data_IF_315571648963
#
_entry.id   IF_315571648963
#
_cell.length_a   1.000
_cell.length_b   1.000
_cell.length_c   1.000
_cell.angle_alpha   90.00
_cell.angle_beta   90.00
_cell.angle_gamma   90.00
#
_symmetry.space_group_name_H-M   'P 1'
#
loop_
_entity.id
_entity.type
_entity.pdbx_description
1 polymer ?
#
# COMPACT_ATOMS: atom_id res chain seq x y z
N UNK A 1 -31.58 -46.58 -34.32
CA UNK A 1 -31.69 -45.43 -33.28
C UNK A 1 -30.90 -45.86 -31.94
N UNK A 2 -29.69 -45.16 -32.22
CA UNK A 2 -28.72 -45.07 -30.70
C UNK A 2 -29.07 -43.62 -30.40
N UNK A 3 -29.22 -44.07 -29.28
CA UNK A 3 -29.55 -42.14 -28.48
C UNK A 3 -27.76 -42.38 -27.89
N UNK A 4 -26.79 -41.32 -28.11
CA UNK A 4 -25.63 -41.18 -27.26
C UNK A 4 -25.92 -40.35 -26.78
N UNK A 5 -25.81 -40.44 -25.57
CA UNK A 5 -26.06 -39.58 -23.98
C UNK A 5 -24.94 -38.74 -23.97
N UNK A 6 -25.08 -37.35 -24.62
CA UNK A 6 -24.28 -36.07 -24.17
C UNK A 6 -23.63 -36.15 -23.14
N UNK A 7 -22.70 -36.30 -22.20
CA UNK A 7 -22.60 -35.89 -21.16
C UNK A 7 -21.87 -34.41 -20.90
N UNK A 8 -22.58 -33.97 -20.70
CA UNK A 8 -21.85 -32.38 -20.16
C UNK A 8 -21.31 -32.79 -19.10
N UNK A 9 -19.78 -32.30 -19.50
CA UNK A 9 -18.38 -32.69 -18.51
C UNK A 9 -19.00 -30.76 -17.97
N UNK A 10 -19.69 -31.03 -17.04
CA UNK A 10 -19.71 -29.93 -15.99
C UNK A 10 -18.40 -29.44 -15.46
N UNK A 11 -17.32 -28.90 -15.82
CA UNK A 11 -16.34 -28.23 -15.61
C UNK A 11 -16.84 -27.35 -13.98
N UNK A 12 -17.32 -27.89 -12.89
CA UNK A 12 -17.04 -27.66 -11.60
C UNK A 12 -15.87 -26.65 -11.81
N UNK A 13 -16.00 -25.63 -11.89
CA UNK A 13 -14.86 -24.75 -11.30
C UNK A 13 -15.16 -24.62 -9.79
N UNK A 14 -13.92 -25.28 -9.75
CA UNK A 14 -13.49 -25.05 -8.07
C UNK A 14 -12.87 -24.18 -8.22
N UNK A 15 -13.95 -23.51 -7.54
CA UNK A 15 -13.75 -22.06 -6.83
C UNK A 15 -13.24 -22.35 -5.40
N UNK A 16 -11.68 -22.75 -5.62
CA UNK A 16 -10.62 -22.77 -4.58
C UNK A 16 -10.81 -21.35 -4.18
N UNK A 17 -11.32 -20.83 -2.96
CA UNK A 17 -11.73 -19.58 -2.06
C UNK A 17 -10.27 -19.09 -1.74
N UNK A 18 -9.66 -18.76 -3.20
CA UNK A 18 -8.38 -18.54 -2.27
C UNK A 18 -8.59 -16.98 -1.57
N UNK A 19 -7.67 -17.43 -0.36
CA UNK A 19 -7.56 -16.14 0.58
C UNK A 19 -5.91 -15.01 0.44
N UNK A 20 -5.82 -15.53 -0.71
CA UNK A 20 -4.39 -14.12 -0.69
C UNK A 20 -4.62 -14.94 -2.11
N UNK A 21 -3.59 -13.37 -2.74
CA UNK A 21 -3.15 -13.58 -4.27
C UNK A 21 -2.40 -14.55 -4.56
N UNK A 22 -1.47 -14.71 -3.44
CA UNK A 22 -0.33 -15.72 -3.85
C UNK A 22 -1.03 -17.36 -3.81
N UNK A 23 -2.39 -17.34 -3.09
CA UNK A 23 -2.77 -18.72 -3.58
C UNK A 23 -3.35 -18.79 -4.55
N UNK A 24 -3.94 -17.31 -4.97
CA UNK A 24 -5.06 -17.80 -6.23
C UNK A 24 -4.01 -18.04 -7.86
N UNK A 25 -2.69 -17.67 -7.27
CA UNK A 25 -1.60 -18.28 -8.32
C UNK A 25 -1.33 -20.08 -8.64
N UNK A 26 -1.64 -20.34 -7.69
CA UNK A 26 -1.48 -22.09 -7.22
C UNK A 26 -1.98 -23.04 -7.69
N UNK A 27 -2.66 -22.95 -8.69
CA UNK A 27 -3.18 -23.36 -10.09
C UNK A 27 -3.43 -22.77 -11.09
N UNK A 28 -2.40 -22.06 -11.86
CA UNK A 28 -2.68 -21.54 -13.00
C UNK A 28 -0.77 -21.23 -13.89
N UNK A 29 -0.74 -21.99 -14.45
CA UNK A 29 0.21 -22.07 -15.73
C UNK A 29 1.21 -20.77 -15.29
N UNK A 30 0.37 -19.72 -15.76
CA UNK A 30 0.66 -18.60 -15.70
C UNK A 30 -0.40 -17.57 -14.85
N UNK A 31 0.15 -16.91 -13.61
CA UNK A 31 -0.83 -15.69 -13.28
C UNK A 31 -1.47 -14.45 -13.75
N UNK A 32 -2.76 -14.50 -13.78
CA UNK A 32 -3.07 -13.14 -14.80
C UNK A 32 -3.49 -11.85 -13.79
N UNK A 33 -2.58 -10.84 -14.01
CA UNK A 33 -2.92 -9.69 -13.19
C UNK A 33 -4.09 -9.08 -13.67
N UNK A 34 -5.10 -8.78 -12.46
CA UNK A 34 -6.30 -8.00 -12.51
C UNK A 34 -6.72 -8.77 -11.31
N UNK A 35 -8.26 -8.03 -11.42
CA UNK A 35 -9.39 -8.07 -10.19
C UNK A 35 -9.69 -9.57 -9.44
N UNK A 36 -9.64 -9.78 -7.88
CA UNK A 36 -9.74 -10.62 -7.80
C UNK A 36 -10.63 -10.77 -6.45
N UNK A 37 -11.29 -11.60 -6.28
CA UNK A 37 -12.29 -11.91 -5.13
C UNK A 37 -11.66 -12.77 -3.68
N UNK A 38 -11.15 -12.64 -2.88
CA UNK A 38 -10.47 -13.61 -1.74
C UNK A 38 -11.63 -13.71 -0.70
N UNK A 39 -11.21 -14.58 0.10
CA UNK A 39 -11.60 -14.51 1.50
C UNK A 39 -10.72 -14.76 2.49
N UNK A 40 -11.61 -14.11 3.66
CA UNK A 40 -10.66 -13.79 5.17
C UNK A 40 -10.71 -15.23 5.42
N UNK A 41 -10.25 -15.53 6.92
CA UNK A 41 -9.99 -16.61 7.29
C UNK A 41 -11.90 -17.30 7.88
N UNK A 42 -12.47 -15.98 8.30
CA UNK A 42 -13.80 -15.83 8.63
C UNK A 42 -14.60 -16.49 7.46
N UNK A 43 -14.45 -16.60 6.12
CA UNK A 43 -15.20 -16.96 4.72
C UNK A 43 -15.48 -15.13 4.11
N UNK A 44 -15.52 -14.53 4.57
CA UNK A 44 -16.08 -12.85 4.11
C UNK A 44 -15.08 -12.81 3.13
N UNK A 45 -15.89 -12.47 1.92
CA UNK A 45 -15.36 -11.84 0.67
C UNK A 45 -15.22 -10.22 0.91
N UNK A 46 -13.82 -10.40 0.18
CA UNK A 46 -13.32 -8.95 -0.19
C UNK A 46 -12.74 -8.93 -1.93
N UNK A 47 -13.02 -7.56 -2.27
CA UNK A 47 -12.15 -7.35 -3.37
C UNK A 47 -10.80 -6.83 -3.59
N UNK A 48 -9.60 -7.47 -4.33
CA UNK A 48 -8.19 -7.06 -4.57
C UNK A 48 -8.22 -6.85 -5.63
N UNK A 49 -6.99 -6.16 -6.34
CA UNK A 49 -6.07 -6.50 -7.51
C UNK A 49 -4.84 -7.16 -7.24
N UNK A 50 -5.19 -8.47 -7.71
CA UNK A 50 -3.38 -8.93 -7.85
C UNK A 50 -2.66 -8.54 -8.65
N UNK A 51 -1.39 -7.88 -8.79
CA UNK A 51 -0.33 -7.69 -9.57
C UNK A 51 0.69 -8.72 -9.49
N UNK A 52 0.90 -9.47 -10.99
CA UNK A 52 1.68 -10.23 -10.55
C UNK A 52 3.16 -9.85 -11.62
N UNK A 53 4.13 -10.14 -10.89
CA UNK A 53 5.80 -10.61 -11.73
C UNK A 53 6.13 -11.32 -11.31
N UNK A 54 7.47 -11.21 -12.19
CA UNK A 54 8.56 -12.79 -12.37
C UNK A 54 8.77 -13.30 -10.63
N UNK A 55 8.22 -14.77 -10.09
CA UNK A 55 8.74 -14.59 -8.50
C UNK A 55 8.20 -13.83 -7.26
N UNK A 56 7.27 -13.16 -7.82
CA UNK A 56 6.39 -11.91 -6.57
C UNK A 56 5.53 -11.69 -7.31
N UNK A 57 4.53 -11.08 -6.58
CA UNK A 57 3.44 -10.14 -6.56
C UNK A 57 2.88 -9.13 -5.67
N UNK A 58 2.02 -8.08 -5.86
CA UNK A 58 1.60 -6.84 -4.80
C UNK A 58 -0.32 -7.40 -4.87
N UNK A 59 -0.52 -7.54 -3.78
CA UNK A 59 -1.97 -7.05 -3.07
C UNK A 59 -2.35 -5.67 -3.09
N UNK A 60 -3.05 -5.16 -4.13
CA UNK A 60 -3.89 -3.93 -3.52
C UNK A 60 -5.63 -4.33 -2.70
N UNK A 61 -5.62 -3.56 -2.18
CA UNK A 61 -7.17 -4.02 -1.37
C UNK A 61 -7.69 -2.71 -1.85
N UNK A 62 -9.48 -2.75 -1.97
CA UNK A 62 -10.18 -1.80 -2.11
C UNK A 62 -10.46 -0.88 -1.09
N UNK A 63 -11.07 0.02 -1.09
CA UNK A 63 -11.11 0.93 -0.06
C UNK A 63 -12.66 0.65 0.42
N UNK A 64 -13.59 -0.21 -0.33
CA UNK A 64 -14.62 -0.33 -0.05
C UNK A 64 -14.59 -1.26 0.87
N UNK A 65 -13.51 -2.56 1.03
CA UNK A 65 -13.23 -3.76 1.66
C UNK A 65 -12.16 -3.54 2.81
N UNK A 66 -12.04 -2.69 3.14
CA UNK A 66 -10.51 -2.47 4.12
C UNK A 66 -11.47 -2.88 5.81
N UNK A 67 -12.86 -2.39 5.63
CA UNK A 67 -12.90 -2.92 7.09
C UNK A 67 -13.76 -4.12 7.08
N UNK A 68 -13.58 -5.05 6.36
CA UNK A 68 -13.52 -6.20 6.16
C UNK A 68 -12.52 -7.30 6.89
N UNK A 69 -11.16 -6.62 6.82
CA UNK A 69 -10.21 -6.64 7.48
C UNK A 69 -10.30 -7.10 9.08
N UNK A 70 -9.71 -7.77 9.45
CA UNK A 70 -9.20 -7.34 10.82
C UNK A 70 -7.50 -7.48 11.09
N UNK A 71 -6.90 -7.55 10.03
CA UNK A 71 -5.34 -7.08 10.06
C UNK A 71 -5.30 -7.34 8.31
N UNK A 72 -3.88 -6.93 8.15
CA UNK A 72 -3.53 -7.16 7.09
C UNK A 72 -2.52 -8.45 6.60
N UNK A 73 -2.17 -9.06 7.39
CA UNK A 73 -1.32 -10.41 7.34
C UNK A 73 -1.83 -11.27 5.93
N UNK A 74 -3.04 -11.14 5.75
CA UNK A 74 -3.16 -11.96 4.23
C UNK A 74 -2.99 -11.74 3.11
N UNK A 75 -1.83 -10.59 3.25
CA UNK A 75 -2.00 -9.49 1.77
C UNK A 75 -0.63 -9.63 1.34
N UNK A 76 0.31 -9.65 2.28
CA UNK A 76 1.78 -10.04 1.83
C UNK A 76 2.61 -11.72 2.40
N UNK A 77 3.99 -11.35 2.32
CA UNK A 77 4.77 -12.01 2.39
C UNK A 77 5.79 -12.05 2.83
N UNK A 78 6.04 -10.98 1.95
CA UNK A 78 7.43 -9.52 2.41
C UNK A 78 7.30 -8.57 2.84
N UNK A 79 8.08 -8.26 3.81
CA UNK A 79 8.24 -6.82 4.00
C UNK A 79 9.22 -6.03 3.86
N UNK A 80 10.02 -6.13 2.75
CA UNK A 80 11.41 -5.54 2.62
C UNK A 80 10.94 -4.33 1.55
N UNK A 81 9.59 -4.11 1.10
CA UNK A 81 9.34 -3.00 0.18
C UNK A 81 7.60 -3.40 0.09
N UNK A 82 7.29 -2.52 -0.24
CA UNK A 82 5.66 -2.55 -1.00
C UNK A 82 5.92 -1.32 -2.13
N UNK A 83 4.61 -1.68 -3.42
CA UNK A 83 4.64 -0.91 -4.39
C UNK A 83 3.61 0.22 -4.23
N UNK A 84 3.91 1.40 -4.37
CA UNK A 84 2.81 2.25 -4.19
C UNK A 84 2.32 2.61 -5.81
N UNK A 85 1.04 2.79 -6.07
CA UNK A 85 0.94 3.49 -7.44
C UNK A 85 0.37 4.52 -6.76
N UNK A 86 -0.02 5.61 -7.40
CA UNK A 86 -0.04 6.86 -7.59
C UNK A 86 -1.27 6.82 -8.60
N UNK A 87 -1.90 7.96 -8.59
CA UNK A 87 -3.00 8.25 -9.97
C UNK A 87 -2.56 9.80 -9.91
N UNK A 88 -2.95 10.13 -10.92
CA UNK A 88 -2.68 11.66 -11.70
C UNK A 88 -4.14 12.39 -11.83
N UNK A 89 -4.34 13.02 -12.21
CA UNK A 89 -5.62 13.83 -12.03
C UNK A 89 -6.08 14.00 -13.53
N UNK A 90 -5.39 13.63 -14.85
CA UNK A 90 -5.81 12.83 -15.94
C UNK A 90 -5.80 11.75 -15.57
N UNK A 91 -5.51 11.00 -15.26
CA UNK A 91 -5.92 9.46 -14.99
C UNK A 91 -4.51 8.86 -15.20
N UNK A 92 -3.66 9.22 -15.65
CA UNK A 92 -2.08 8.36 -15.11
C UNK A 92 -1.99 8.32 -14.16
N UNK A 93 -1.48 6.79 -13.88
CA UNK A 93 -0.84 6.17 -12.47
C UNK A 93 0.71 5.80 -12.86
N UNK A 94 1.21 5.98 -12.01
CA UNK A 94 3.30 6.00 -11.71
C UNK A 94 3.09 5.03 -10.15
N UNK A 95 4.07 4.10 -10.55
CA UNK A 95 4.49 3.13 -9.53
C UNK A 95 6.01 3.23 -9.01
N UNK A 96 5.79 3.40 -7.55
CA UNK A 96 7.38 3.25 -7.30
C UNK A 96 7.56 2.44 -6.23
N UNK A 97 8.81 1.76 -5.90
CA UNK A 97 8.78 1.16 -4.69
C UNK A 97 9.62 1.98 -3.43
N UNK A 98 8.58 1.70 -2.46
CA UNK A 98 9.18 2.45 -0.85
C UNK A 98 9.63 1.45 0.04
N UNK A 99 10.53 1.51 0.54
CA UNK A 99 11.28 0.74 1.47
C UNK A 99 12.08 1.05 2.77
N UNK A 100 12.20 0.67 3.53
CA UNK A 100 12.92 1.05 4.90
C UNK A 100 14.42 1.27 4.24
N UNK A 101 14.89 2.27 4.63
CA UNK A 101 16.50 2.79 4.81
C UNK A 101 17.32 1.76 4.78
N UNK A 102 18.40 1.44 3.84
CA UNK A 102 19.40 0.90 3.81
C UNK A 102 19.95 0.52 5.08
N UNK A 103 20.26 1.07 6.12
CA UNK A 103 21.00 1.25 7.65
C UNK A 103 19.98 0.65 8.86
N UNK A 104 18.61 0.59 8.18
CA UNK A 104 18.00 0.14 8.90
C UNK A 104 17.11 -0.92 8.96
N UNK A 105 17.22 -1.38 7.65
CA UNK A 105 15.95 -2.57 6.98
C UNK A 105 15.45 -4.05 7.69
N UNK A 106 17.35 -4.47 7.74
CA UNK A 106 17.45 -5.76 8.91
C UNK A 106 16.66 -5.34 10.01
N UNK A 107 16.56 -4.43 10.51
CA UNK A 107 16.41 -4.31 11.94
C UNK A 107 14.68 -3.64 12.12
N UNK A 108 14.50 -2.88 10.82
CA UNK A 108 12.94 -2.52 11.27
C UNK A 108 12.42 -2.26 10.01
N UNK A 109 11.82 -4.06 9.18
CA UNK A 109 10.87 -3.69 8.49
C UNK A 109 9.78 -2.86 8.28
N UNK A 110 9.30 -2.81 7.54
CA UNK A 110 7.72 -1.93 6.98
C UNK A 110 7.09 -2.63 8.54
N UNK A 111 6.30 -1.57 8.90
CA UNK A 111 5.49 -2.41 10.02
C UNK A 111 3.80 -1.74 9.39
N UNK A 112 3.22 -3.05 8.73
CA UNK A 112 1.87 -2.70 8.19
C UNK A 112 0.76 -2.44 9.48
N UNK A 113 -0.24 -1.83 9.53
CA UNK A 113 -1.02 -1.81 10.43
C UNK A 113 -2.54 -1.41 9.72
N UNK A 114 -3.68 -1.79 10.29
CA UNK A 114 -4.83 -1.46 10.10
C UNK A 114 -5.03 -0.54 11.30
N UNK A 115 -5.76 0.68 10.92
CA UNK A 115 -6.34 1.44 11.57
C UNK A 115 -5.66 1.98 12.94
N UNK A 116 -4.88 1.50 12.99
CA UNK A 116 -3.81 1.69 14.42
C UNK A 116 -2.04 2.43 13.60
N UNK A 117 -1.37 2.66 15.14
CA UNK A 117 -0.25 3.33 14.72
C UNK A 117 0.87 2.78 16.01
N UNK A 118 0.64 1.34 16.76
CA UNK A 118 1.01 0.79 17.78
C UNK A 118 2.29 1.02 18.06
N UNK A 119 2.95 1.31 18.27
CA UNK A 119 4.96 1.94 18.72
C UNK A 119 5.03 3.16 18.18
N UNK A 120 4.70 3.58 17.07
CA UNK A 120 4.86 5.10 15.92
C UNK A 120 3.25 6.03 16.44
N UNK A 121 3.80 6.76 15.56
CA UNK A 121 2.90 8.10 15.45
C UNK A 121 1.70 8.31 15.12
N UNK A 122 0.42 8.78 15.49
CA UNK A 122 -0.45 8.57 15.16
C UNK A 122 -0.62 9.40 14.09
N UNK A 123 -1.43 8.89 12.79
CA UNK A 123 -1.50 9.95 11.72
C UNK A 123 -2.37 11.06 11.87
N UNK A 124 -2.12 12.30 11.39
CA UNK A 124 -2.95 13.79 11.35
C UNK A 124 -4.13 13.54 10.89
N UNK A 125 -4.58 12.61 10.46
CA UNK A 125 -5.78 12.32 9.34
C UNK A 125 -6.43 11.32 10.15
N UNK A 126 -6.27 10.22 11.25
CA UNK A 126 -6.22 9.30 11.85
C UNK A 126 -7.92 9.33 12.08
N UNK A 127 -8.98 10.64 12.02
CA UNK A 127 -10.16 10.79 11.65
C UNK A 127 -10.98 10.11 10.74
N UNK A 128 -10.24 9.90 9.44
CA UNK A 128 -10.49 9.60 7.94
C UNK A 128 -10.68 8.03 8.12
N UNK A 129 -10.55 7.12 9.18
CA UNK A 129 -10.63 5.97 9.36
C UNK A 129 -11.52 5.02 8.51
N UNK A 130 -11.46 4.04 7.90
CA UNK A 130 -10.38 3.41 8.45
C UNK A 130 -8.88 3.56 7.25
N UNK A 131 -7.91 3.27 7.65
CA UNK A 131 -6.57 3.18 7.02
C UNK A 131 -5.78 2.48 7.22
N UNK A 132 -4.69 2.09 6.20
CA UNK A 132 -3.40 1.53 5.98
C UNK A 132 -2.81 2.30 6.72
N UNK A 133 -1.55 1.90 7.68
CA UNK A 133 0.00 2.67 8.07
C UNK A 133 0.69 2.04 7.85
N UNK A 134 1.66 2.37 7.01
CA UNK A 134 3.01 1.74 6.78
C UNK A 134 4.12 2.83 8.15
N UNK A 135 4.56 1.99 8.41
CA UNK A 135 5.68 2.39 9.60
C UNK A 135 7.04 2.48 9.57
N UNK A 136 7.70 3.13 9.48
CA UNK A 136 9.22 2.62 8.94
C UNK A 136 9.83 2.38 10.28
N UNK A 137 10.13 3.84 10.74
CA UNK A 137 11.05 3.85 12.56
C UNK A 137 10.38 3.92 13.47
N UNK A 138 10.73 3.33 14.66
CA UNK A 138 9.35 3.06 15.90
C UNK A 138 9.91 4.03 16.66
N UNK A 139 8.98 4.76 17.38
CA UNK A 139 9.56 6.05 18.25
C UNK A 139 10.48 5.89 19.12
N UNK A 140 10.62 4.24 19.34
CA UNK A 140 11.97 4.18 20.33
C UNK A 140 12.98 4.48 19.68
N UNK A 141 13.29 4.92 18.53
CA UNK A 141 14.70 4.92 17.45
C UNK A 141 14.49 6.70 17.37
N UNK A 142 13.47 7.19 16.50
CA UNK A 142 13.59 8.31 16.18
C UNK A 142 13.29 9.58 17.19
N UNK A 143 12.90 9.32 18.18
CA UNK A 143 13.37 10.28 19.21
C UNK A 143 14.38 11.03 18.95
N UNK A 144 15.44 10.23 18.63
CA UNK A 144 16.80 11.14 18.51
C UNK A 144 17.28 12.06 17.70
N UNK A 145 18.14 12.85 17.46
CA UNK A 145 18.66 13.61 16.82
C UNK A 145 19.48 13.32 15.61
N UNK A 146 19.14 11.92 15.39
CA UNK A 146 19.96 11.05 13.96
C UNK A 146 20.00 11.67 12.72
N UNK A 147 20.49 11.14 11.85
CA UNK A 147 19.69 10.55 10.08
C UNK A 147 18.91 9.63 10.21
N UNK A 148 17.79 9.67 9.75
CA UNK A 148 16.63 8.77 9.44
C UNK A 148 16.37 9.01 7.89
N UNK A 149 14.99 7.89 7.75
CA UNK A 149 15.17 8.29 5.49
C UNK A 149 14.16 6.95 5.71
N UNK A 150 13.95 6.63 4.61
CA UNK A 150 13.34 5.42 4.14
C UNK A 150 13.86 5.31 2.64
N UNK A 151 13.49 4.16 1.65
CA UNK A 151 13.82 4.16 0.46
C UNK A 151 12.58 4.43 -0.61
N UNK A 152 13.28 5.10 -1.84
CA UNK A 152 12.39 5.29 -2.60
C UNK A 152 12.84 4.93 -4.44
N UNK A 153 12.36 3.86 -5.12
CA UNK A 153 13.11 3.56 -6.05
C UNK A 153 14.78 3.06 -5.89
N UNK A 154 14.72 2.40 -4.79
CA UNK A 154 16.34 1.57 -4.00
C UNK A 154 17.37 2.49 -4.01
N UNK A 155 17.01 3.79 -3.81
CA UNK A 155 17.56 4.95 -3.40
C UNK A 155 17.14 5.59 -1.88
N UNK A 156 18.37 5.65 -0.99
CA UNK A 156 18.21 5.89 0.46
C UNK A 156 17.84 7.62 0.32
N UNK A 157 16.67 8.02 0.55
CA UNK A 157 16.25 9.38 0.89
C UNK A 157 16.52 9.63 2.56
N UNK A 158 17.56 10.47 3.26
CA UNK A 158 17.49 10.83 4.45
C UNK A 158 17.27 12.54 4.75
N UNK A 159 17.06 12.52 5.82
CA UNK A 159 16.68 13.73 6.63
C UNK A 159 17.16 13.80 7.85
N UNK A 160 17.76 14.89 8.44
CA UNK A 160 18.21 15.08 9.95
C UNK A 160 16.32 15.35 11.34
N UNK A 161 16.73 14.33 11.81
CA UNK A 161 15.66 14.67 12.88
C UNK A 161 15.81 15.71 14.01
N UNK A 162 15.65 16.60 13.67
CA UNK A 162 16.30 17.90 14.17
C UNK A 162 15.30 18.58 15.67
N UNK A 163 14.58 18.21 15.71
CA UNK A 163 13.64 18.62 17.00
C UNK A 163 12.86 17.06 17.81
N UNK A 164 13.68 15.92 17.53
CA UNK A 164 13.19 14.69 17.93
C UNK A 164 11.85 14.20 18.15
N UNK A 165 11.10 14.80 16.84
CA UNK A 165 9.59 14.67 16.58
C UNK A 165 9.56 13.08 15.75
N UNK A 166 8.86 11.93 16.44
CA UNK A 166 9.19 10.66 16.06
C UNK A 166 8.31 10.15 15.38
N UNK A 167 8.19 11.33 14.03
CA UNK A 167 7.63 10.83 13.28
C UNK A 167 8.29 9.70 11.72
N UNK A 168 7.95 8.71 11.26
CA UNK A 168 8.18 8.06 10.13
C UNK A 168 7.44 6.74 9.73
N UNK A 169 6.33 7.86 8.61
CA UNK A 169 5.42 7.21 8.38
C UNK A 169 5.09 7.55 6.93
N UNK A 170 4.07 6.21 6.11
CA UNK A 170 3.20 6.89 5.30
C UNK A 170 1.90 5.96 5.48
N UNK A 171 0.23 7.02 5.38
CA UNK A 171 -0.77 6.30 5.70
C UNK A 171 -1.21 6.64 4.38
N UNK A 172 -2.95 5.48 4.17
CA UNK A 172 -3.76 5.71 3.64
C UNK A 172 -4.80 5.47 4.03
N UNK A 173 -6.00 6.11 3.71
CA UNK A 173 -7.29 6.72 4.37
C UNK A 173 -8.19 6.81 3.22
N UNK A 174 -9.61 5.82 3.87
CA UNK A 174 -10.56 5.31 3.04
C UNK A 174 -11.17 6.79 2.89
N UNK A 175 -11.52 7.20 4.37
CA UNK A 175 -11.94 8.88 4.19
C UNK A 175 -13.31 8.39 3.97
N UNK A 176 -14.09 7.86 4.75
CA UNK A 176 -15.76 7.31 3.89
C UNK A 176 -16.83 8.38 4.12
N UNK A 177 -17.04 9.17 5.09
CA UNK A 177 -17.26 10.29 5.84
C UNK A 177 -16.87 11.54 4.72
N UNK A 178 -15.97 11.53 4.49
CA UNK A 178 -15.35 13.11 3.38
C UNK A 178 -14.83 13.98 4.22
N UNK A 179 -14.30 13.41 5.39
CA UNK A 179 -13.94 14.82 6.19
C UNK A 179 -13.08 16.00 5.23
N UNK A 180 -12.67 16.78 5.92
CA UNK A 180 -11.61 17.60 5.29
C UNK A 180 -10.26 17.37 6.00
N UNK A 181 -9.00 17.47 4.69
CA UNK A 181 -7.88 17.22 5.59
C UNK A 181 -7.34 18.07 7.02
N UNK A 182 -6.65 17.44 7.58
CA UNK A 182 -6.11 18.17 8.66
C UNK A 182 -5.75 19.60 8.43
N UNK A 183 -5.76 20.35 8.86
CA UNK A 183 -5.38 21.88 8.55
C UNK A 183 -3.60 21.89 9.02
N UNK A 184 -2.73 21.03 9.61
CA UNK A 184 -1.82 21.21 10.38
C UNK A 184 -0.48 21.31 9.69
N UNK A 185 -0.62 21.29 7.84
CA UNK A 185 0.34 21.79 7.12
C UNK A 185 -0.55 22.21 5.77
N UNK A 186 -0.91 23.73 5.86
CA UNK A 186 -1.84 23.55 4.40
C UNK A 186 -0.78 23.82 3.27
N UNK A 187 0.38 24.08 3.11
CA UNK A 187 2.07 23.93 2.62
C UNK A 187 2.92 24.43 2.40
N UNK A 188 3.49 24.70 3.93
CA UNK A 188 4.65 25.00 4.75
C UNK A 188 5.51 23.38 5.14
N UNK A 189 6.77 23.15 4.68
CA UNK A 189 7.25 22.12 5.65
C UNK A 189 7.18 20.77 4.25
N UNK A 190 7.25 21.05 3.05
CA UNK A 190 7.10 20.07 1.93
C UNK A 190 9.36 19.96 1.99
N UNK A 191 9.58 18.95 2.37
CA UNK A 191 10.85 18.36 2.12
C UNK A 191 11.21 17.84 0.82
N UNK A 192 12.63 17.73 0.75
CA UNK A 192 12.87 17.26 -0.88
C UNK A 192 12.75 15.51 -0.61
N UNK A 193 12.42 14.99 1.36
CA UNK A 193 12.47 13.52 1.21
C UNK A 193 10.63 13.00 1.28
N UNK A 194 9.88 13.84 1.85
CA UNK A 194 8.27 13.65 1.67
C UNK A 194 7.86 13.71 -0.01
N UNK A 195 8.33 14.60 -0.83
CA UNK A 195 7.80 14.10 -2.17
C UNK A 195 8.94 13.63 -3.12
N UNK A 196 9.94 13.11 -2.84
CA UNK A 196 11.04 12.19 -3.75
C UNK A 196 10.20 11.00 -4.39
N UNK A 197 9.72 10.27 -3.76
CA UNK A 197 9.10 9.19 -4.38
C UNK A 197 7.73 9.26 -5.22
N UNK A 198 7.33 10.48 -5.00
CA UNK A 198 6.39 10.85 -6.44
C UNK A 198 7.56 11.30 -7.62
N UNK A 199 8.19 12.03 -7.84
CA UNK A 199 9.15 12.56 -8.40
C UNK A 199 9.99 11.12 -8.79
N UNK A 200 10.25 10.10 -8.36
CA UNK A 200 10.69 8.66 -9.13
C UNK A 200 9.89 7.87 -9.42
N UNK A 201 8.54 8.26 -9.27
CA UNK A 201 7.56 7.28 -9.95
C UNK A 201 7.55 7.02 -11.59
N UNK A 202 7.50 5.97 -12.15
CA UNK A 202 7.67 5.60 -12.95
C UNK A 202 5.72 5.32 -13.88
N UNK A 203 5.71 5.56 -15.16
CA UNK A 203 4.29 4.99 -15.45
C UNK A 203 4.27 3.64 -15.43
N UNK A 204 2.85 3.42 -15.30
CA UNK A 204 2.12 2.07 -15.22
C UNK A 204 1.59 1.85 -16.50
N UNK A 205 2.28 0.27 -16.85
CA UNK A 205 1.24 -0.07 -17.75
C UNK A 205 0.13 -0.27 -18.33
N UNK A 206 -0.83 -0.27 -18.94
CA UNK A 206 -2.06 -0.01 -19.20
C UNK A 206 -2.93 -1.27 -18.86
N UNK A 207 -2.39 -2.37 -18.87
CA UNK A 207 -2.73 -3.95 -17.88
C UNK A 207 -3.12 -3.99 -16.20
N UNK A 208 -2.19 -3.27 -15.93
CA UNK A 208 -2.02 -3.08 -14.40
C UNK A 208 -2.73 -1.50 -13.76
N UNK A 209 -3.46 -0.99 -14.62
CA UNK A 209 -4.20 0.45 -13.92
C UNK A 209 -5.16 -0.04 -12.89
N UNK A 210 -4.97 0.50 -11.78
CA UNK A 210 -5.71 0.21 -10.79
C UNK A 210 -7.17 1.43 -10.64
N UNK A 211 -8.59 0.52 -10.86
CA UNK A 211 -9.88 1.35 -10.56
C UNK A 211 -9.47 2.34 -9.61
N UNK A 212 -10.67 3.47 -9.40
CA UNK A 212 -10.63 4.28 -8.36
C UNK A 212 -11.14 4.12 -7.46
N UNK A 213 -11.29 2.30 -7.21
CA UNK A 213 -11.82 1.86 -6.04
C UNK A 213 -10.46 1.34 -4.84
N UNK A 214 -9.50 1.46 -5.66
CA UNK A 214 -8.31 1.19 -5.34
C UNK A 214 -7.36 2.31 -4.31
N UNK A 215 -7.55 3.74 -4.56
CA UNK A 215 -6.71 4.99 -5.00
C UNK A 215 -7.44 5.55 -3.60
N UNK A 216 -6.55 5.80 -2.29
CA UNK A 216 -6.92 6.30 -0.88
C UNK A 216 -6.19 8.03 -1.44
N UNK A 217 -6.72 8.13 -0.43
CA UNK A 217 -6.05 9.63 0.14
C UNK A 217 -4.74 9.54 1.01
N UNK A 218 -3.83 10.07 1.03
CA UNK A 218 -2.67 9.55 1.81
C UNK A 218 -2.20 10.73 2.53
N UNK A 219 -1.32 10.40 3.59
CA UNK A 219 -0.18 11.23 4.21
C UNK A 219 0.94 10.70 4.56
N UNK A 220 1.85 11.55 4.43
CA UNK A 220 3.36 10.77 5.08
C UNK A 220 3.87 12.36 5.93
N UNK A 221 4.67 11.81 6.86
CA UNK A 221 5.00 12.39 7.83
C UNK A 221 6.47 11.95 8.34
N UNK A 222 7.47 12.90 8.04
CA UNK A 222 9.01 12.48 8.54
C UNK A 222 9.38 13.75 9.53
N UNK A 223 9.50 13.32 10.69
CA UNK A 223 9.53 14.43 11.92
C UNK A 223 10.92 15.08 11.65
N UNK A 224 10.86 16.60 12.57
CA UNK A 224 11.99 17.01 12.61
C UNK A 224 12.41 17.76 10.85
N UNK A 225 13.40 17.47 10.29
CA UNK A 225 13.60 18.44 9.08
C UNK A 225 13.16 17.27 7.50
N UNK A 226 12.44 16.37 8.63
CA UNK A 226 11.78 15.66 7.22
C UNK A 226 10.72 16.22 6.62
N UNK A 227 10.00 16.38 7.06
CA UNK A 227 8.63 17.43 6.07
C UNK A 227 7.63 16.49 6.36
N UNK A 228 6.40 17.14 5.90
CA UNK A 228 5.03 16.60 6.12
C UNK A 228 4.54 16.60 4.75
N UNK A 229 3.42 15.69 4.05
CA UNK A 229 2.76 15.78 3.33
C UNK A 229 1.40 15.08 2.96
N UNK A 230 0.38 15.44 2.14
CA UNK A 230 -0.81 15.01 2.17
C UNK A 230 -0.92 14.76 0.73
N UNK A 231 -2.05 13.95 0.10
CA UNK A 231 -2.55 14.31 -1.53
C UNK A 231 -2.86 16.09 -1.50
N UNK A 232 -3.57 16.81 -0.73
CA UNK A 232 -3.99 17.88 -1.57
C UNK A 232 -2.42 19.12 -1.36
N UNK A 233 -0.89 18.64 -1.07
CA UNK A 233 -0.03 19.21 -0.99
C UNK A 233 0.38 18.94 -2.40
N UNK A 234 -0.02 18.31 -3.33
CA UNK A 234 0.17 17.81 -5.02
C UNK A 234 -0.87 18.17 -5.70
N UNK A 235 -0.95 19.31 -6.36
CA UNK A 235 -1.95 19.86 -6.92
C UNK A 235 -2.08 19.04 -8.44
N UNK A 236 -1.41 17.95 -8.69
CA UNK A 236 -1.51 16.99 -9.98
C UNK A 236 -1.96 15.52 -9.53
N UNK A 237 -2.65 15.31 -8.46
CA UNK A 237 -2.34 14.34 -7.82
C UNK A 237 -3.73 13.77 -7.15
N UNK A 238 -4.17 12.78 -7.44
CA UNK A 238 -5.90 12.41 -6.90
C UNK A 238 -5.80 11.67 -5.65
N UNK A 239 -4.09 10.76 -5.63
CA UNK A 239 -4.51 9.62 -4.44
C UNK A 239 -3.48 8.98 -5.15
N UNK A 240 -3.08 7.95 -3.74
CA UNK A 240 -2.31 6.66 -4.20
C UNK A 240 -2.96 5.75 -3.60
N UNK A 241 -2.45 4.10 -4.10
CA UNK A 241 -2.80 2.83 -3.36
C UNK A 241 -1.70 1.68 -3.51
N UNK A 242 -1.60 1.33 -1.93
CA UNK A 242 -0.58 0.72 -1.46
C UNK A 242 -0.58 -0.82 -1.88
N UNK A 243 0.58 -1.47 -2.53
CA UNK A 243 0.27 -2.82 -3.04
C UNK A 243 1.63 -3.45 -1.95
N UNK A 244 0.97 -4.73 -1.11
CA UNK A 244 1.59 -5.23 -0.58
C UNK A 244 2.49 -6.49 -1.05
N UNK A 245 3.89 -6.42 -0.91
CA UNK A 245 4.58 -8.15 -1.60
C UNK A 245 4.45 -8.86 -0.89
N UNK A 246 4.13 -10.37 -1.98
CA UNK A 246 3.84 -11.78 -1.60
C UNK A 246 5.22 -12.74 -2.68
N UNK A 247 5.50 -13.79 -2.36
CA UNK A 247 6.69 -14.54 -2.90
C UNK A 247 5.29 -15.43 -3.61
N UNK A 248 5.72 -15.68 -5.09
CA UNK A 248 5.05 -16.77 -5.78
C UNK A 248 6.36 -17.99 -6.18
N UNK A 249 6.32 -18.85 -5.51
CA UNK A 249 6.64 -20.29 -5.64
C UNK A 249 7.13 -21.14 -6.91
#
# INVERSE_FOLDING_TARGET
MYFSAFMLLVISSMLKTACSCSLACTGSLTPITGEYQLCTPTGRRFDVFCDFYDGHGYTFVSKENLGVLKDLSQLFTDRSHVLVRIRQNDGIQKDVEIAPHSAFKHRYPISFQLSQAVGYSVPFNAAMAPYIYLGFLPESYTRSRTTQGYQAAGEDLTFTNCDTNPNSYLAFFVNPSNLPPNDHYKRCCMSHVVDAWIKKATDTVSSRLLPEKYMYYFEMHMGGCGGYVSTDSFPTVSGAAVGFRFGIL
#
